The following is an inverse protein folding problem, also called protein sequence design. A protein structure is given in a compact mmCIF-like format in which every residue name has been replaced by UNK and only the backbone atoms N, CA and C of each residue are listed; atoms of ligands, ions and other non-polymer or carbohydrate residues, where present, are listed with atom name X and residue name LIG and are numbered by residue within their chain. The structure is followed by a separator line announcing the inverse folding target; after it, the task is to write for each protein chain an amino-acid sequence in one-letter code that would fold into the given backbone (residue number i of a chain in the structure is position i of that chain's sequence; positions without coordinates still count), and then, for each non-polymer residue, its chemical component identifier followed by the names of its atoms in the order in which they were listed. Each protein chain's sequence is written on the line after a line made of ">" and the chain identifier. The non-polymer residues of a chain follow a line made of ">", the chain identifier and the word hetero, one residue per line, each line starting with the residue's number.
data_IF_502558911957
#
_entry.id   IF_502558911957
#
_cell.length_a   1.000
_cell.length_b   1.000
_cell.length_c   1.000
_cell.angle_alpha   90.00
_cell.angle_beta   90.00
_cell.angle_gamma   90.00
#
_symmetry.space_group_name_H-M   'P 1'
#
loop_
_entity.id
_entity.type
_entity.pdbx_description
1 polymer ?
#
# COMPACT_ATOMS: atom_id res chain seq x y z
N UNK A 1 -4.34 6.93 16.70
CA UNK A 1 -4.00 5.55 17.20
C UNK A 1 -5.25 5.47 18.44
N UNK A 2 -5.32 6.07 19.71
CA UNK A 2 -5.74 5.46 20.42
C UNK A 2 -7.02 5.92 20.81
N UNK A 3 -7.67 7.27 19.88
CA UNK A 3 -8.81 8.04 20.54
C UNK A 3 -8.81 8.54 21.36
N UNK A 4 -8.02 8.60 22.61
CA UNK A 4 -7.77 9.64 24.03
C UNK A 4 -7.29 11.09 23.67
N UNK A 5 -7.63 12.01 24.56
CA UNK A 5 -6.65 12.98 24.82
C UNK A 5 -5.85 12.72 25.29
N UNK A 6 -4.45 13.19 24.75
CA UNK A 6 -3.45 13.98 25.56
C UNK A 6 -2.75 15.47 25.78
N UNK A 7 -2.42 15.16 27.52
CA UNK A 7 -1.83 16.29 27.64
C UNK A 7 -0.15 16.27 27.68
N UNK A 8 0.43 16.84 26.97
CA UNK A 8 1.71 16.45 27.22
C UNK A 8 2.43 18.01 28.27
N UNK A 9 2.79 17.70 29.37
CA UNK A 9 3.13 18.81 30.28
C UNK A 9 4.60 18.41 30.04
N UNK A 10 5.54 19.15 30.19
CA UNK A 10 6.77 19.58 29.72
C UNK A 10 7.70 20.97 30.58
N UNK A 11 8.76 20.64 31.45
CA UNK A 11 9.69 21.93 31.85
C UNK A 11 10.72 22.57 31.26
N UNK A 12 11.40 21.88 30.37
CA UNK A 12 11.82 22.19 28.97
C UNK A 12 11.76 22.16 27.84
N UNK A 13 9.91 21.84 27.40
CA UNK A 13 9.86 20.95 25.90
C UNK A 13 8.72 22.13 25.68
N UNK A 14 7.71 21.85 24.90
CA UNK A 14 6.73 22.14 24.33
C UNK A 14 5.66 21.73 25.38
N UNK A 15 4.95 22.48 25.97
CA UNK A 15 3.73 21.79 26.60
C UNK A 15 2.31 22.17 25.98
N UNK A 16 1.42 20.87 25.56
CA UNK A 16 0.22 20.98 24.63
C UNK A 16 -0.37 19.89 25.43
N UNK A 17 -1.66 20.35 24.32
CA UNK A 17 -2.83 19.32 24.47
C UNK A 17 -2.94 19.42 23.28
N UNK A 18 -3.38 17.79 23.49
CA UNK A 18 -4.25 17.36 21.79
C UNK A 18 -5.51 16.45 22.08
N UNK A 19 -6.47 16.67 21.21
CA UNK A 19 -7.90 16.07 21.63
C UNK A 19 -7.40 14.48 20.78
N UNK A 20 -9.04 13.48 20.78
CA UNK A 20 -8.67 12.32 20.74
C UNK A 20 -8.95 12.03 19.01
N UNK A 21 -8.65 12.94 18.11
CA UNK A 21 -8.48 12.63 16.73
C UNK A 21 -6.94 13.16 16.85
N UNK A 22 -6.57 13.74 17.98
CA UNK A 22 -4.88 14.11 17.07
C UNK A 22 -4.33 15.22 16.88
N UNK A 23 -5.51 16.17 17.02
CA UNK A 23 -6.31 18.15 16.70
C UNK A 23 -5.21 18.70 17.95
N UNK A 24 -4.83 19.80 17.74
CA UNK A 24 -4.24 20.33 19.07
C UNK A 24 -5.53 21.02 19.62
N UNK A 25 -5.36 21.11 21.08
CA UNK A 25 -6.47 22.07 21.72
C UNK A 25 -5.43 23.11 22.37
N UNK A 26 -6.21 24.37 21.58
CA UNK A 26 -5.64 25.63 21.88
C UNK A 26 -4.13 26.17 21.60
N UNK A 27 -3.77 26.67 22.40
CA UNK A 27 -2.07 27.18 22.06
C UNK A 27 -1.59 26.37 22.75
N UNK A 28 0.05 26.42 22.74
CA UNK A 28 1.69 25.34 23.14
C UNK A 28 1.83 26.76 24.13
N UNK A 29 2.46 26.25 25.41
CA UNK A 29 3.32 26.55 26.21
C UNK A 29 4.67 26.77 25.97
N UNK A 30 5.46 27.63 25.54
CA UNK A 30 6.69 27.44 24.88
C UNK A 30 7.72 27.41 26.16
N UNK A 31 8.72 26.64 25.78
CA UNK A 31 10.37 26.43 26.70
C UNK A 31 10.45 28.15 28.02
N UNK A 32 10.36 29.33 26.87
CA UNK A 32 11.36 30.47 28.25
C UNK A 32 10.36 30.89 28.96
N UNK A 33 8.83 30.47 29.26
CA UNK A 33 7.69 30.66 29.98
C UNK A 33 7.50 30.05 31.12
N UNK A 34 7.40 30.84 32.29
CA UNK A 34 6.57 30.50 33.39
C UNK A 34 5.36 30.59 33.67
N UNK A 35 4.70 29.64 32.75
CA UNK A 35 3.28 30.04 32.55
C UNK A 35 2.43 28.40 32.85
N UNK A 36 0.95 29.32 33.34
CA UNK A 36 0.14 27.97 33.13
C UNK A 36 -1.13 28.59 32.29
N UNK A 37 -2.05 27.34 31.57
CA UNK A 37 -3.07 27.57 30.73
C UNK A 37 -4.28 26.86 31.47
N UNK A 38 -5.28 26.83 30.64
CA UNK A 38 -6.69 26.32 30.71
C UNK A 38 -7.25 25.57 29.60
N UNK A 39 -7.71 24.39 29.41
CA UNK A 39 -7.76 23.79 27.98
C UNK A 39 -9.24 23.31 28.55
N UNK A 40 -10.51 23.43 27.67
CA UNK A 40 -11.43 21.99 28.18
C UNK A 40 -11.13 20.89 26.85
N UNK A 41 -10.74 19.87 27.36
CA UNK A 41 -10.39 18.78 26.50
C UNK A 41 -11.97 17.72 26.41
N UNK A 42 -11.99 17.82 25.40
CA UNK A 42 -13.16 16.54 24.93
C UNK A 42 -13.07 14.94 25.49
N UNK A 43 -13.65 14.72 25.94
CA UNK A 43 -13.72 13.09 26.36
C UNK A 43 -14.53 12.27 25.15
N UNK A 44 -13.43 10.90 24.94
CA UNK A 44 -13.68 10.27 23.42
C UNK A 44 -14.17 9.07 24.68
N UNK A 45 -15.46 7.90 24.43
CA UNK A 45 -15.72 6.83 25.26
C UNK A 45 -14.97 6.12 23.92
N UNK A 46 -15.02 6.13 22.59
CA UNK A 46 -15.43 5.34 21.53
C UNK A 46 -13.49 3.85 21.44
N UNK A 47 -13.62 3.07 20.98
CA UNK A 47 -12.14 2.67 20.40
C UNK A 47 -12.14 2.47 19.06
N UNK A 48 -10.82 2.58 18.64
CA UNK A 48 -10.17 2.77 17.52
C UNK A 48 -9.95 1.21 17.11
N UNK A 49 -9.99 1.20 15.66
CA UNK A 49 -9.90 -0.23 15.29
C UNK A 49 -8.45 -0.71 15.81
N UNK A 50 -7.15 0.88 15.65
CA UNK A 50 -5.98 -0.31 16.43
C UNK A 50 -5.95 -0.59 17.14
N UNK A 51 -6.77 -0.16 18.68
CA UNK A 51 -6.65 -0.62 20.11
C UNK A 51 -7.36 -2.00 19.73
N UNK A 52 -8.21 -2.26 18.96
CA UNK A 52 -8.70 -3.57 18.60
C UNK A 52 -8.35 -4.61 18.19
N UNK A 53 -7.32 -4.27 17.05
CA UNK A 53 -6.49 -5.30 16.12
C UNK A 53 -5.11 -5.15 16.46
N UNK A 54 -4.70 -3.92 16.74
CA UNK A 54 -3.44 -3.73 16.83
C UNK A 54 -2.71 -3.55 15.61
N UNK A 55 -1.22 -4.12 15.24
CA UNK A 55 -0.28 -4.43 14.17
C UNK A 55 -0.37 -5.22 13.12
N UNK A 56 -1.50 -6.41 13.66
CA UNK A 56 -1.32 -7.51 13.36
C UNK A 56 -1.63 -7.49 11.98
N UNK A 57 -3.49 -6.29 11.62
CA UNK A 57 -3.47 -6.30 9.92
C UNK A 57 -2.85 -6.14 9.27
N UNK A 58 -1.65 -5.02 9.67
CA UNK A 58 -0.49 -4.50 8.67
C UNK A 58 0.99 -5.78 8.53
N UNK A 59 1.05 -6.40 9.62
CA UNK A 59 1.87 -7.59 9.50
C UNK A 59 0.91 -8.68 8.80
N UNK A 60 -0.11 -8.79 8.55
CA UNK A 60 -0.99 -10.17 7.48
C UNK A 60 -0.73 -9.40 6.25
N UNK A 61 -0.74 -8.02 6.05
CA UNK A 61 -0.74 -7.34 4.39
C UNK A 61 0.82 -7.52 4.03
N UNK A 62 1.96 -7.29 4.88
CA UNK A 62 2.93 -7.96 4.34
C UNK A 62 3.44 -8.78 3.82
N UNK A 63 2.78 -9.92 4.70
CA UNK A 63 2.98 -11.45 4.68
C UNK A 63 2.26 -11.92 3.46
N UNK A 64 1.17 -11.27 3.03
CA UNK A 64 0.37 -11.85 1.64
C UNK A 64 1.21 -10.68 0.76
N UNK A 65 1.76 -9.83 0.38
CA UNK A 65 2.28 -9.33 -0.56
C UNK A 65 3.99 -9.89 -0.59
N UNK A 66 4.53 -10.66 0.39
CA UNK A 66 5.83 -10.91 0.19
C UNK A 66 5.41 -12.46 0.10
N UNK A 67 4.31 -13.29 0.12
CA UNK A 67 4.26 -14.29 -0.60
C UNK A 67 3.18 -14.61 -2.16
N UNK A 68 2.71 -13.45 -2.48
CA UNK A 68 3.20 -12.93 -3.94
C UNK A 68 4.18 -13.07 -4.88
N UNK A 69 5.00 -12.00 -4.14
CA UNK A 69 6.25 -11.86 -4.38
C UNK A 69 6.84 -12.63 -4.80
N UNK A 70 7.00 -13.86 -3.83
CA UNK A 70 8.18 -14.97 -3.97
C UNK A 70 7.02 -15.79 -4.62
N UNK A 71 5.81 -16.41 -5.44
CA UNK A 71 5.27 -17.10 -6.00
C UNK A 71 5.48 -16.44 -7.46
N UNK A 72 5.55 -15.08 -7.20
CA UNK A 72 5.76 -14.68 -9.31
C UNK A 72 7.47 -14.66 -9.06
N UNK A 73 8.34 -14.41 -8.07
CA UNK A 73 9.72 -14.38 -8.31
C UNK A 73 9.62 -15.86 -8.45
N UNK A 74 8.93 -17.09 -7.91
CA UNK A 74 9.32 -18.41 -8.55
C UNK A 74 8.62 -18.67 -9.82
N UNK A 75 7.90 -18.26 -10.32
CA UNK A 75 7.45 -18.74 -11.58
C UNK A 75 7.97 -18.09 -12.51
N UNK A 76 8.34 -17.04 -12.39
CA UNK A 76 9.60 -16.21 -13.46
C UNK A 76 10.91 -17.05 -13.50
N UNK A 77 11.52 -17.61 -12.22
CA UNK A 77 12.68 -18.65 -12.36
C UNK A 77 12.44 -19.68 -12.72
N UNK A 78 11.13 -20.50 -12.96
CA UNK A 78 10.48 -21.61 -13.67
C UNK A 78 10.34 -21.63 -15.10
N UNK A 79 9.79 -20.41 -15.60
CA UNK A 79 9.40 -20.49 -16.73
C UNK A 79 10.89 -20.37 -17.61
N UNK A 80 11.97 -19.44 -16.59
CA UNK A 80 13.19 -19.66 -17.55
C UNK A 80 13.83 -20.82 -17.39
N UNK A 81 14.16 -21.36 -16.53
CA UNK A 81 14.77 -23.21 -16.37
C UNK A 81 14.20 -23.81 -17.01
N UNK A 82 12.50 -24.12 -17.63
CA UNK A 82 11.66 -25.05 -18.52
C UNK A 82 12.52 -24.28 -19.92
N UNK A 83 12.93 -22.67 -19.97
CA UNK A 83 13.54 -22.64 -21.74
C UNK A 83 14.93 -23.51 -21.84
N UNK A 84 15.89 -23.16 -20.90
CA UNK A 84 16.74 -23.96 -20.21
C UNK A 84 17.04 -25.34 -20.51
N UNK A 85 16.05 -26.13 -20.00
CA UNK A 85 16.05 -27.61 -19.79
C UNK A 85 15.41 -28.11 -21.62
N UNK A 86 14.68 -27.48 -22.13
CA UNK A 86 14.17 -27.83 -23.43
C UNK A 86 15.25 -27.66 -24.59
N UNK A 87 16.27 -26.98 -23.98
CA UNK A 87 17.59 -27.33 -24.64
C UNK A 87 18.05 -28.61 -24.71
N UNK A 88 17.95 -29.09 -25.24
CA UNK A 88 18.44 -30.83 -25.21
C UNK A 88 19.94 -30.62 -26.18
N UNK A 89 20.79 -31.11 -25.52
CA UNK A 89 21.67 -31.00 -26.29
C UNK A 89 21.88 -32.25 -27.25
N UNK A 90 21.20 -31.99 -28.66
CA UNK A 90 21.18 -33.54 -30.00
C UNK A 90 19.97 -33.08 -31.10
N UNK A 91 19.70 -31.84 -30.99
CA UNK A 91 18.48 -31.55 -32.86
C UNK A 91 19.67 -30.31 -32.95
N UNK A 92 19.59 -30.97 -34.15
CA UNK A 92 20.39 -30.01 -35.41
C UNK A 92 19.51 -28.65 -35.16
N UNK A 93 20.06 -27.24 -35.48
CA UNK A 93 18.98 -26.03 -35.41
C UNK A 93 18.19 -26.23 -37.02
N UNK A 94 16.81 -26.65 -36.75
CA UNK A 94 16.28 -26.20 -37.88
C UNK A 94 16.21 -24.87 -38.13
N UNK A 95 15.34 -24.26 -39.21
CA UNK A 95 15.22 -22.72 -39.11
C UNK A 95 14.42 -21.81 -38.77
N UNK A 96 15.29 -20.79 -38.44
CA UNK A 96 14.62 -20.08 -36.93
C UNK A 96 13.47 -19.61 -37.09
N UNK A 97 12.10 -20.09 -36.36
CA UNK A 97 11.25 -19.38 -36.68
C UNK A 97 11.02 -17.91 -36.73
N UNK A 98 10.62 -17.17 -38.07
CA UNK A 98 10.61 -15.63 -38.14
C UNK A 98 9.48 -15.27 -37.30
N UNK A 99 10.31 -13.64 -37.02
CA UNK A 99 9.17 -12.58 -35.57
C UNK A 99 7.72 -13.25 -36.66
N UNK A 100 6.68 -13.11 -35.26
CA UNK A 100 5.31 -13.47 -35.57
C UNK A 100 5.18 -11.67 -35.64
N UNK A 101 4.61 -11.14 -36.68
CA UNK A 101 4.55 -9.65 -37.04
C UNK A 101 2.90 -9.97 -36.36
N UNK A 102 3.00 -8.42 -35.76
CA UNK A 102 1.83 -7.98 -34.85
C UNK A 102 0.10 -7.99 -36.24
N UNK A 103 -0.73 -8.56 -35.51
CA UNK A 103 -1.80 -8.97 -36.85
C UNK A 103 -2.17 -7.38 -36.89
N UNK A 104 -2.81 -6.67 -38.14
CA UNK A 104 -2.93 -5.74 -38.40
C UNK A 104 -4.25 -5.35 -38.22
N UNK A 105 -5.31 -4.42 -37.15
CA UNK A 105 -6.07 -4.36 -37.24
C UNK A 105 -6.71 -3.77 -38.51
N UNK A 106 -7.42 -4.03 -39.46
CA UNK A 106 -8.18 -3.47 -40.09
C UNK A 106 -9.66 -3.23 -39.72
N UNK A 107 -10.02 -2.49 -39.61
CA UNK A 107 -11.08 -1.87 -39.64
C UNK A 107 -12.51 -1.93 -40.54
N UNK A 108 -12.80 -3.47 -39.60
CA UNK A 108 -14.57 -3.72 -41.00
C UNK A 108 -15.21 -2.86 -40.67
N UNK A 109 -15.38 -1.85 -42.04
CA UNK A 109 -16.92 -1.16 -42.04
C UNK A 109 -17.81 -2.32 -42.15
N UNK A 110 -18.71 -2.14 -41.09
CA UNK A 110 -20.24 -2.78 -41.16
C UNK A 110 -20.76 -2.39 -42.66
N UNK A 111 -21.64 -3.39 -43.24
CA UNK A 111 -22.37 -2.26 -44.43
C UNK A 111 -23.61 -2.62 -44.17
N UNK A 112 -24.37 -1.07 -44.35
CA UNK A 112 -25.57 -0.50 -43.67
C UNK A 112 -26.51 -1.55 -44.30
N UNK A 113 -27.32 -1.97 -43.88
CA UNK A 113 -29.23 -2.76 -44.10
C UNK A 113 -29.44 -1.59 -44.96
N UNK A 114 -30.20 -2.22 -46.25
CA UNK A 114 -31.04 -1.91 -46.69
C UNK A 114 -32.54 -1.69 -46.00
N UNK A 115 -33.19 -0.64 -45.77
CA UNK A 115 -34.89 -1.07 -45.72
C UNK A 115 -35.77 -1.30 -46.42
N UNK A 116 -36.65 -1.68 -46.23
CA UNK A 116 -37.89 -1.70 -46.70
C UNK A 116 -39.13 -1.98 -45.57
#
# INVERSE_FOLDING_TARGET
>A
ETGRPMVHATLTGVSAVYGPEGSRVGGTIGTPASAAALYDVPLATGETAYVKFGDWPVHAALLVLLALGLIEGLRTLRSSGRAADRATPGTTPGPAPEPREPPARTAHGSPARPGR
#
